data_IF_163834280594
#
_entry.id   IF_163834280594
#
_cell.length_a   1.000
_cell.length_b   1.000
_cell.length_c   1.000
_cell.angle_alpha   90.00
_cell.angle_beta   90.00
_cell.angle_gamma   90.00
#
_symmetry.space_group_name_H-M   'P 1'
#
loop_
_entity.id
_entity.type
_entity.pdbx_description
1 polymer ?
#
# COMPACT_ATOMS: atom_id res chain seq x y z
N UNK A 1 -13.37 12.38 24.48
CA UNK A 1 -12.80 12.69 23.42
C UNK A 1 -13.90 11.89 22.26
N UNK A 2 -13.22 10.77 22.08
CA UNK A 2 -14.05 9.70 21.53
C UNK A 2 -15.64 9.65 21.32
N UNK A 3 -15.80 9.74 22.65
CA UNK A 3 -17.29 9.58 22.80
C UNK A 3 -17.95 10.71 21.75
N UNK A 4 -17.43 12.22 22.19
CA UNK A 4 -17.96 13.25 21.59
C UNK A 4 -17.76 13.14 19.99
N UNK A 5 -17.16 12.53 19.50
CA UNK A 5 -16.88 12.48 17.83
C UNK A 5 -17.91 11.46 17.65
N UNK A 6 -18.26 10.69 18.11
CA UNK A 6 -19.18 9.40 17.92
C UNK A 6 -20.57 10.23 17.95
N UNK A 7 -20.70 10.85 18.87
CA UNK A 7 -21.96 11.53 19.18
C UNK A 7 -22.31 13.02 18.00
N UNK A 8 -21.22 13.13 17.88
CA UNK A 8 -21.34 14.11 16.27
C UNK A 8 -21.59 13.01 14.61
N UNK A 9 -21.94 11.63 14.99
CA UNK A 9 -21.99 10.85 13.77
C UNK A 9 -20.80 10.26 13.08
N UNK A 10 -19.38 10.61 13.53
CA UNK A 10 -18.54 9.40 12.91
C UNK A 10 -18.21 8.27 13.49
N UNK A 11 -18.03 7.50 12.70
CA UNK A 11 -18.28 5.96 12.65
C UNK A 11 -16.60 4.98 12.19
N UNK A 12 -15.60 5.93 11.85
CA UNK A 12 -14.57 5.44 11.63
C UNK A 12 -13.41 6.11 12.38
N UNK A 13 -12.66 5.36 12.82
CA UNK A 13 -11.32 6.19 13.54
C UNK A 13 -10.03 5.12 13.29
N UNK A 14 -8.97 6.00 13.11
CA UNK A 14 -7.63 5.74 12.24
C UNK A 14 -6.97 5.90 13.45
N UNK A 15 -5.84 5.36 14.29
CA UNK A 15 -5.55 5.66 15.10
C UNK A 15 -3.88 5.56 15.00
N UNK A 16 -3.62 6.61 15.58
CA UNK A 16 -1.81 7.34 14.66
C UNK A 16 -1.19 6.60 16.20
N UNK A 17 0.04 5.58 15.37
CA UNK A 17 0.70 4.99 16.05
C UNK A 17 0.55 4.30 17.49
N UNK A 18 -0.48 4.07 17.44
CA UNK A 18 -1.62 3.52 18.52
C UNK A 18 -0.60 2.26 19.39
N UNK A 19 -0.08 1.54 18.93
CA UNK A 19 0.90 0.38 19.43
C UNK A 19 2.24 1.27 20.48
N UNK A 20 2.17 2.05 20.50
CA UNK A 20 3.12 3.15 21.35
C UNK A 20 2.31 3.68 22.82
N UNK A 21 1.36 3.25 22.96
CA UNK A 21 0.79 4.31 24.16
C UNK A 21 0.72 3.37 25.68
N UNK A 22 1.94 2.09 25.47
CA UNK A 22 2.21 1.53 26.99
C UNK A 22 3.92 1.87 27.07
N UNK A 23 4.20 2.40 27.87
CA UNK A 23 5.62 2.57 28.35
C UNK A 23 5.88 1.25 29.30
N UNK A 24 7.15 0.77 30.05
CA UNK A 24 7.43 0.01 31.21
C UNK A 24 6.91 1.06 32.20
N UNK A 25 6.81 0.67 33.23
CA UNK A 25 6.82 1.11 34.59
C UNK A 25 8.41 1.22 35.22
N UNK A 26 9.38 1.13 34.47
CA UNK A 26 10.43 1.38 34.49
C UNK A 26 11.66 1.62 33.34
N UNK A 27 12.11 3.35 33.12
CA UNK A 27 12.82 3.58 32.26
C UNK A 27 14.08 3.10 32.49
N UNK A 28 14.66 2.11 31.31
CA UNK A 28 15.98 1.70 31.54
C UNK A 28 16.79 2.22 29.93
N UNK A 29 18.24 2.42 29.77
CA UNK A 29 18.70 2.73 28.52
C UNK A 29 18.57 1.45 27.60
N UNK A 30 18.71 1.85 26.54
CA UNK A 30 18.38 0.69 25.38
C UNK A 30 19.82 0.71 24.67
N UNK A 31 20.46 -0.53 24.92
CA UNK A 31 21.95 -0.68 24.74
C UNK A 31 22.58 -1.23 23.45
N UNK A 32 21.41 -1.89 23.21
CA UNK A 32 20.92 -2.66 21.91
C UNK A 32 20.48 -2.51 20.53
N UNK A 33 19.52 -0.87 20.56
CA UNK A 33 18.63 -0.30 20.30
C UNK A 33 18.53 1.68 20.21
N UNK A 34 17.49 1.62 19.37
CA UNK A 34 17.08 3.44 20.09
C UNK A 34 16.01 3.43 21.30
N UNK A 35 15.69 2.33 21.92
CA UNK A 35 14.62 2.00 22.89
C UNK A 35 13.32 1.55 22.39
N UNK A 36 12.97 1.47 20.95
CA UNK A 36 11.62 1.43 20.60
C UNK A 36 11.48 -0.38 21.31
N UNK A 37 12.14 -0.92 21.09
CA UNK A 37 11.61 -2.26 21.75
C UNK A 37 10.88 -2.29 23.67
N UNK A 38 10.97 -1.11 24.32
CA UNK A 38 10.68 -0.93 25.53
C UNK A 38 9.17 -0.45 25.19
N UNK A 39 8.56 0.17 24.29
CA UNK A 39 7.59 0.94 24.31
C UNK A 39 6.53 0.66 22.79
N UNK A 40 6.95 -0.60 22.23
CA UNK A 40 6.42 -0.69 20.92
C UNK A 40 5.79 -2.34 21.40
N UNK A 41 4.81 -2.05 21.04
CA UNK A 41 3.68 -3.28 21.73
C UNK A 41 3.64 -3.64 23.47
N UNK A 42 4.12 -2.40 23.79
CA UNK A 42 4.48 -2.04 25.40
C UNK A 42 3.50 -3.08 25.64
N UNK A 43 3.66 -3.45 27.67
CA UNK A 43 3.56 -4.07 28.53
C UNK A 43 1.42 -4.31 28.71
N UNK A 44 1.21 -3.25 28.91
CA UNK A 44 -0.09 -3.31 28.74
C UNK A 44 -0.93 -2.37 27.43
N UNK A 45 -0.37 -2.47 26.41
CA UNK A 45 -1.33 -2.07 25.05
C UNK A 45 -2.45 -3.16 24.77
N UNK A 46 -2.53 -3.74 24.85
CA UNK A 46 -3.92 -4.77 24.51
C UNK A 46 -5.17 -4.48 25.82
N UNK A 47 -4.15 -4.22 27.04
CA UNK A 47 -5.10 -4.18 28.24
C UNK A 47 -5.72 -2.89 27.68
N UNK A 48 -5.04 -1.98 27.58
CA UNK A 48 -5.58 -0.44 27.02
C UNK A 48 -6.42 -0.33 26.07
N UNK A 49 -6.19 -1.27 24.82
CA UNK A 49 -7.19 -0.77 24.02
C UNK A 49 -8.47 -1.93 23.98
N UNK A 50 -8.50 -2.68 24.76
CA UNK A 50 -9.67 -4.02 25.50
C UNK A 50 -10.55 -2.84 26.27
N UNK A 51 -10.14 -1.67 27.18
CA UNK A 51 -10.66 -0.91 27.99
C UNK A 51 -10.92 0.22 26.60
N UNK A 52 -10.03 0.81 26.29
CA UNK A 52 -10.93 1.88 25.41
C UNK A 52 -12.16 1.46 24.42
N UNK A 53 -12.37 0.24 24.09
CA UNK A 53 -13.45 -0.20 22.77
C UNK A 53 -14.53 -0.50 23.76
N UNK A 54 -14.20 -1.24 24.86
CA UNK A 54 -15.21 -1.28 26.02
C UNK A 54 -15.84 0.11 26.43
N UNK A 55 -15.44 1.07 26.48
CA UNK A 55 -15.47 1.73 27.35
C UNK A 55 -16.43 2.99 26.16
N UNK A 56 -15.94 2.73 24.82
CA UNK A 56 -16.75 3.69 23.63
C UNK A 56 -17.43 2.95 22.97
N UNK A 57 -17.53 1.69 23.22
CA UNK A 57 -18.39 0.80 22.53
C UNK A 57 -18.35 1.13 21.00
N UNK A 58 -16.09 0.96 20.64
CA UNK A 58 -15.87 1.04 19.42
C UNK A 58 -16.04 -0.49 18.83
N UNK A 59 -16.13 -1.61 19.13
CA UNK A 59 -16.28 -2.87 18.64
C UNK A 59 -18.23 -3.02 18.31
N UNK A 60 -19.01 -1.90 18.41
CA UNK A 60 -20.08 -1.85 17.15
C UNK A 60 -20.13 -2.24 15.63
N UNK A 61 -20.87 -3.11 14.81
CA UNK A 61 -20.98 -3.41 13.89
C UNK A 61 -20.75 -2.45 12.95
N UNK A 62 -21.41 -0.73 12.76
CA UNK A 62 -21.51 0.24 12.31
C UNK A 62 -20.26 0.70 12.23
N UNK A 63 -18.70 0.38 13.27
CA UNK A 63 -17.78 1.13 13.22
C UNK A 63 -17.09 0.50 12.74
N UNK A 64 -15.89 1.26 12.04
CA UNK A 64 -14.77 0.87 11.46
C UNK A 64 -13.59 1.31 12.47
N UNK A 65 -12.65 0.56 12.86
CA UNK A 65 -11.11 0.56 13.77
C UNK A 65 -10.53 0.56 12.97
N UNK A 66 -9.07 1.62 12.51
CA UNK A 66 -7.93 0.84 12.26
C UNK A 66 -6.41 1.32 12.91
N UNK A 67 -5.81 0.74 13.39
CA UNK A 67 -4.43 0.60 14.17
C UNK A 67 -3.35 1.34 12.93
N UNK A 68 -2.51 2.09 13.53
CA UNK A 68 -1.44 2.51 12.56
C UNK A 68 -0.20 1.60 13.37
N UNK A 69 0.50 0.94 13.26
CA UNK A 69 1.31 0.12 14.00
C UNK A 69 3.18 0.55 13.28
N UNK A 70 3.76 1.47 13.72
CA UNK A 70 5.05 2.35 13.67
C UNK A 70 6.03 1.01 13.14
N UNK A 71 6.26 -0.57 14.06
CA UNK A 71 7.01 -1.48 14.07
C UNK A 71 5.98 -2.31 14.78
N UNK A 72 5.85 -3.18 14.47
CA UNK A 72 4.72 -4.43 14.95
C UNK A 72 5.37 -6.00 14.12
N UNK A 73 4.90 -7.15 14.92
CA UNK A 73 5.02 -8.10 14.60
C UNK A 73 3.00 -8.64 14.09
N UNK A 74 3.14 -10.18 13.10
CA UNK A 74 2.12 -10.78 12.71
C UNK A 74 0.96 -11.14 13.75
N UNK A 75 1.93 -12.02 15.13
CA UNK A 75 1.42 -11.93 16.26
C UNK A 75 0.69 -10.77 17.03
N UNK A 76 0.96 -9.70 17.07
CA UNK A 76 0.78 -8.83 17.54
C UNK A 76 -0.62 -8.09 17.18
N UNK A 77 -0.58 -7.99 15.71
CA UNK A 77 -1.27 -7.68 14.81
C UNK A 77 -2.43 -8.99 14.50
N UNK A 78 -2.40 -9.71 14.93
CA UNK A 78 -3.51 -10.89 14.99
C UNK A 78 -4.13 -10.57 16.42
N UNK A 79 -3.43 -9.91 17.20
CA UNK A 79 -4.74 -9.86 18.85
C UNK A 79 -4.82 -8.65 18.81
N UNK A 80 -4.37 -7.76 18.04
CA UNK A 80 -5.15 -6.45 17.94
C UNK A 80 -6.17 -6.34 16.58
N UNK A 81 -6.64 -7.60 16.27
CA UNK A 81 -7.66 -7.41 15.04
C UNK A 81 -8.69 -8.51 14.91
N UNK A 82 -7.95 -9.77 15.99
CA UNK A 82 -8.78 -10.88 15.76
C UNK A 82 -10.12 -10.64 16.41
N UNK A 83 -11.69 -11.20 15.93
CA UNK A 83 -12.34 -10.60 16.28
C UNK A 83 -12.91 -10.53 18.09
N UNK A 84 -12.40 -12.03 18.14
CA UNK A 84 -12.57 -12.49 19.59
C UNK A 84 -11.79 -11.64 20.79
N UNK A 85 -10.61 -11.10 20.05
CA UNK A 85 -9.96 -10.04 21.09
C UNK A 85 -10.53 -8.83 21.38
N UNK A 86 -11.73 -8.79 20.85
CA UNK A 86 -12.22 -7.20 21.04
C UNK A 86 -11.75 -5.79 21.21
N UNK A 87 -10.38 -6.07 20.08
CA UNK A 87 -9.52 -4.87 20.09
C UNK A 87 -10.16 -3.84 18.95
N UNK A 88 -9.19 -3.45 17.96
CA UNK A 88 -9.34 -3.29 16.58
C UNK A 88 -10.10 -3.86 15.63
N UNK A 89 -10.59 -3.67 14.66
CA UNK A 89 -10.80 -4.51 13.57
C UNK A 89 -9.66 -4.39 12.45
N UNK A 90 -8.73 -3.90 12.06
CA UNK A 90 -7.58 -3.69 11.52
C UNK A 90 -6.13 -3.38 11.64
N UNK A 91 -5.45 -3.52 11.18
CA UNK A 91 -4.10 -2.64 11.26
C UNK A 91 -3.66 -2.77 10.28
N UNK A 92 -2.46 -1.28 9.81
CA UNK A 92 -1.87 -0.72 9.37
C UNK A 92 -0.68 -1.63 9.70
N UNK A 93 0.01 -2.24 8.53
CA UNK A 93 2.16 -2.55 8.88
C UNK A 93 2.54 -1.70 7.73
N UNK A 94 3.57 -1.64 8.18
CA UNK A 94 4.80 -0.46 7.02
C UNK A 94 5.42 -1.36 6.83
N UNK A 95 5.56 -2.93 6.96
CA UNK A 95 7.39 -3.63 6.20
C UNK A 95 7.55 -3.46 4.47
N UNK A 96 6.13 -3.69 4.41
CA UNK A 96 6.42 -3.24 2.57
C UNK A 96 7.21 -2.20 2.25
N UNK A 97 6.88 -1.48 3.36
CA UNK A 97 7.02 -0.07 2.33
C UNK A 97 8.53 0.26 3.10
N UNK A 98 9.69 -0.74 3.70
CA UNK A 98 10.61 -0.70 3.90
C UNK A 98 11.39 -1.56 3.03
N UNK A 99 10.80 -1.62 2.40
CA UNK A 99 11.94 -3.11 1.07
C UNK A 99 13.31 -2.16 0.54
N UNK A 100 13.34 -0.75 0.54
CA UNK A 100 13.97 -0.13 -0.09
C UNK A 100 15.04 0.53 0.81
N UNK A 101 14.81 0.21 2.53
CA UNK A 101 15.89 0.81 2.87
C UNK A 101 16.70 0.68 3.50
N UNK A 102 18.16 0.88 3.19
CA UNK A 102 19.24 0.58 2.86
C UNK A 102 19.89 0.45 4.54
N UNK A 103 19.96 -0.89 4.66
CA UNK A 103 20.42 -1.61 6.01
C UNK A 103 19.19 -0.72 7.02
N UNK A 104 18.12 -0.49 6.89
CA UNK A 104 16.95 0.06 7.85
C UNK A 104 16.85 1.27 8.04
N UNK A 105 17.89 2.06 6.77
CA UNK A 105 17.72 3.43 6.76
C UNK A 105 16.75 3.90 6.12
N UNK A 106 16.20 5.01 5.98
CA UNK A 106 15.59 5.27 5.06
C UNK A 106 16.15 6.49 4.01
N UNK A 107 16.65 7.21 5.00
CA UNK A 107 17.96 8.06 3.84
C UNK A 107 18.46 7.89 3.26
N UNK A 108 18.89 6.56 3.32
CA UNK A 108 19.95 6.17 2.54
C UNK A 108 19.39 4.97 1.31
N UNK A 109 19.38 5.36 0.14
CA UNK A 109 19.12 4.81 -1.00
C UNK A 109 19.28 3.17 -1.49
N UNK A 110 18.57 2.15 -1.35
CA UNK A 110 18.49 1.13 -2.62
C UNK A 110 17.83 0.88 -3.49
N UNK A 111 17.91 -0.05 -4.59
CA UNK A 111 16.24 -0.37 -5.41
C UNK A 111 15.66 -1.21 -4.23
N UNK A 112 14.39 -1.44 -4.70
CA UNK A 112 13.37 -1.91 -4.50
C UNK A 112 13.99 -3.60 -4.03
N UNK A 113 14.02 -4.02 -2.89
CA UNK A 113 14.17 -5.12 -2.86
C UNK A 113 12.74 -6.08 -2.98
N UNK A 114 12.80 -6.31 -4.61
CA UNK A 114 11.38 -6.62 -4.80
C UNK A 114 11.02 -8.72 -4.23
N UNK A 115 12.12 -9.18 -4.10
CA UNK A 115 11.61 -10.47 -3.62
C UNK A 115 11.84 -10.58 -1.80
N UNK A 116 11.91 -9.28 -1.37
CA UNK A 116 11.88 -8.90 0.47
C UNK A 116 10.16 -8.39 0.24
N UNK A 117 10.00 -7.66 -1.06
CA UNK A 117 8.84 -7.35 -1.02
C UNK A 117 7.60 -8.75 -0.80
N UNK A 118 7.75 -9.49 -2.02
CA UNK A 118 6.59 -10.50 -1.80
C UNK A 118 6.98 -11.60 -1.09
N UNK A 119 8.03 -11.65 -0.44
CA UNK A 119 8.40 -12.66 0.93
C UNK A 119 7.24 -11.70 1.98
N UNK A 120 7.49 -10.62 2.29
CA UNK A 120 6.51 -9.43 3.25
C UNK A 120 5.28 -9.79 2.83
N UNK A 121 4.75 -9.79 1.78
CA UNK A 121 3.38 -9.84 1.27
C UNK A 121 2.73 -11.20 1.31
N UNK A 122 3.44 -12.01 1.13
CA UNK A 122 2.84 -13.40 1.48
C UNK A 122 2.93 -14.20 3.15
N UNK A 123 3.79 -13.64 3.84
CA UNK A 123 4.26 -13.90 4.85
C UNK A 123 3.36 -12.88 5.75
N UNK A 124 2.46 -11.83 5.44
CA UNK A 124 1.66 -11.33 6.61
C UNK A 124 0.69 -11.59 5.43
N UNK A 125 0.10 -12.12 4.59
CA UNK A 125 -1.00 -12.40 4.09
C UNK A 125 -1.44 -13.87 4.69
N UNK A 126 -0.72 -14.55 4.41
CA UNK A 126 -1.13 -16.04 5.34
C UNK A 126 -1.18 -15.80 6.96
N UNK A 127 -0.25 -15.79 7.09
CA UNK A 127 -0.16 -15.52 8.96
C UNK A 127 -1.16 -14.62 9.64
N UNK A 128 -2.04 -13.31 8.69
CA UNK A 128 -3.41 -12.82 9.52
C UNK A 128 -4.72 -13.67 9.36
N UNK A 129 -4.20 -14.11 7.39
CA UNK A 129 -5.51 -15.23 7.70
C UNK A 129 -5.20 -16.39 8.53
N UNK A 130 -4.42 -17.57 9.07
CA UNK A 130 -4.58 -18.09 9.79
C UNK A 130 -5.00 -17.73 11.31
N UNK A 131 -4.25 -16.40 11.34
CA UNK A 131 -4.45 -16.04 12.62
C UNK A 131 -5.91 -15.69 13.11
N UNK A 132 -6.48 -15.61 11.92
CA UNK A 132 -7.77 -14.74 12.01
C UNK A 132 -7.89 -13.16 11.88
N UNK A 133 -6.78 -12.44 11.67
CA UNK A 133 -6.48 -10.96 11.97
C UNK A 133 -6.89 -10.22 10.60
N UNK A 134 -7.29 -9.37 10.44
CA UNK A 134 -7.61 -8.26 9.51
C UNK A 134 -6.57 -7.44 8.86
N UNK A 135 -5.93 -7.44 7.35
CA UNK A 135 -5.04 -6.45 7.15
C UNK A 135 -5.88 -5.20 6.92
N UNK A 136 -5.32 -4.00 7.01
CA UNK A 136 -5.25 -2.61 6.16
C UNK A 136 -4.28 -2.83 4.70
N UNK A 137 -5.16 -2.82 3.57
CA UNK A 137 -3.79 -3.32 2.42
C UNK A 137 -3.68 -1.56 1.95
N UNK A 138 -2.27 -1.11 1.51
CA UNK A 138 -2.11 0.25 0.78
C UNK A 138 -1.08 0.53 0.46
N UNK A 139 -0.40 0.81 -0.20
CA UNK A 139 0.95 1.27 -0.81
C UNK A 139 0.99 2.97 -0.21
N UNK A 140 0.13 3.88 -0.53
CA UNK A 140 0.11 5.50 -0.18
C UNK A 140 -0.15 5.57 0.91
N UNK A 141 0.00 7.00 1.26
CA UNK A 141 -0.56 7.82 2.62
C UNK A 141 0.64 9.03 2.54
N UNK A 142 0.02 9.75 3.55
CA UNK A 142 0.70 11.44 3.54
C UNK A 142 2.23 11.39 4.18
N UNK A 143 2.28 9.90 4.40
CA UNK A 143 4.22 9.66 5.13
C UNK A 143 5.20 9.17 3.98
N UNK A 144 4.33 8.73 2.91
CA UNK A 144 5.05 7.49 2.31
C UNK A 144 5.20 8.65 0.52
N UNK A 145 6.18 7.92 -0.22
CA UNK A 145 6.09 8.66 -1.64
C UNK A 145 5.24 7.74 -2.46
N UNK A 146 5.07 8.49 -3.35
CA UNK A 146 3.97 7.83 -4.41
C UNK A 146 4.16 6.48 -5.16
N UNK A 147 3.60 5.61 -4.55
CA UNK A 147 4.08 4.18 -5.61
C UNK A 147 4.16 4.24 -6.87
N UNK A 148 3.84 4.69 -7.46
CA UNK A 148 4.03 4.96 -8.94
C UNK A 148 5.20 5.23 -9.45
N UNK A 149 6.08 5.76 -8.74
CA UNK A 149 7.59 6.50 -8.77
C UNK A 149 8.71 5.58 -7.78
N UNK A 150 7.74 4.76 -6.93
CA UNK A 150 8.63 4.11 -6.16
C UNK A 150 9.14 3.03 -6.45
N UNK A 151 7.38 1.97 -6.88
CA UNK A 151 7.87 0.64 -7.24
C UNK A 151 7.12 0.28 -8.83
N UNK A 152 7.09 1.71 -9.34
CA UNK A 152 6.11 1.14 -10.61
C UNK A 152 7.44 1.88 -11.20
N UNK A 153 6.72 2.50 -12.89
CA UNK A 153 7.87 3.07 -13.83
C UNK A 153 6.59 4.79 -13.94
N UNK A 154 6.90 5.81 -13.32
CA UNK A 154 6.22 6.59 -13.04
C UNK A 154 6.95 7.90 -14.66
N UNK A 155 7.54 7.07 -15.87
CA UNK A 155 7.64 7.69 -16.83
C UNK A 155 7.14 6.79 -17.96
N UNK A 156 7.95 5.78 -18.91
CA UNK A 156 7.18 5.37 -20.10
C UNK A 156 5.61 4.42 -19.85
N UNK A 157 6.16 3.64 -18.70
CA UNK A 157 4.67 2.67 -18.21
C UNK A 157 3.82 3.78 -16.94
N UNK A 158 3.67 4.54 -17.07
CA UNK A 158 3.19 5.15 -15.34
C UNK A 158 1.66 4.56 -15.67
N UNK A 159 0.80 4.13 -16.45
CA UNK A 159 -0.57 4.23 -16.72
C UNK A 159 -0.43 2.21 -16.11
N UNK A 160 0.34 1.58 -16.76
CA UNK A 160 0.35 0.18 -16.44
C UNK A 160 0.89 -0.28 -15.06
N UNK A 161 1.65 0.40 -15.14
CA UNK A 161 2.56 0.40 -13.44
C UNK A 161 1.78 0.54 -12.75
N UNK A 162 0.96 1.62 -12.36
CA UNK A 162 -0.26 2.27 -11.65
C UNK A 162 -1.12 1.27 -11.37
N UNK A 163 -1.64 0.36 -12.86
CA UNK A 163 -2.81 -0.27 -12.68
C UNK A 163 -2.26 -1.74 -12.20
N UNK A 164 -1.34 -2.29 -12.21
CA UNK A 164 -0.50 -3.26 -11.46
C UNK A 164 -0.50 -3.14 -9.96
N UNK A 165 -0.05 -2.23 -9.75
CA UNK A 165 0.01 -1.78 -8.23
C UNK A 165 -1.17 -2.54 -8.00
N UNK A 166 -2.16 -1.44 -8.23
CA UNK A 166 -3.32 -1.45 -7.77
C UNK A 166 -3.82 -2.64 -7.52
N UNK A 167 -3.62 -3.48 -9.12
CA UNK A 167 -4.19 -5.11 -8.50
C UNK A 167 -3.49 -6.01 -7.91
N UNK A 168 -2.31 -5.36 -7.92
CA UNK A 168 -1.51 -6.45 -6.48
C UNK A 168 -2.11 -6.04 -5.34
N UNK A 169 -2.46 -5.32 -4.44
CA UNK A 169 -3.18 -4.49 -3.55
C UNK A 169 -4.43 -4.99 -3.05
N UNK A 170 -5.60 -4.43 -4.21
CA UNK A 170 -6.80 -4.76 -4.27
C UNK A 170 -7.11 -6.19 -4.50
N UNK A 171 -6.56 -6.96 -5.11
CA UNK A 171 -6.49 -8.60 -5.20
C UNK A 171 -6.31 -9.66 -3.62
N UNK A 172 -5.99 -8.59 -2.71
CA UNK A 172 -5.19 -9.15 -1.27
C UNK A 172 -6.43 -9.37 -0.34
N UNK A 173 -6.55 -10.05 0.52
CA UNK A 173 -7.04 -10.50 1.68
C UNK A 173 -6.95 -9.26 2.59
N UNK A 174 -8.41 -8.43 3.06
CA UNK A 174 -8.30 -7.18 3.18
C UNK A 174 -8.82 -6.14 3.38
N UNK A 175 -8.86 -4.57 4.18
CA UNK A 175 -9.25 -3.50 3.21
C UNK A 175 -8.25 -2.93 2.56
N UNK A 176 -8.75 -2.53 1.34
CA UNK A 176 -8.05 -1.57 0.73
C UNK A 176 -8.24 -0.05 0.89
N UNK A 177 -6.80 0.68 0.98
CA UNK A 177 -7.00 1.97 1.24
C UNK A 177 -6.33 2.74 -0.18
N UNK A 178 -7.36 4.23 -0.19
CA UNK A 178 -6.38 4.40 -1.71
C UNK A 178 -6.15 5.93 -1.25
N UNK A 179 -5.01 6.31 -1.52
CA UNK A 179 -4.69 7.69 -1.05
C UNK A 179 -4.88 9.18 -2.17
N UNK A 180 -4.93 9.84 -2.17
CA UNK A 180 -5.91 10.98 -2.91
C UNK A 180 -4.63 11.33 -3.93
N UNK A 181 -5.22 11.05 -5.14
CA UNK A 181 -4.41 10.75 -6.29
C UNK A 181 -3.79 9.56 -6.98
N UNK A 182 -3.81 8.72 -6.03
CA UNK A 182 -3.11 7.37 -6.64
C UNK A 182 -4.37 6.81 -7.49
N UNK A 183 -5.43 7.19 -7.58
CA UNK A 183 -6.52 6.57 -8.54
C UNK A 183 -6.00 7.61 -9.94
N UNK A 184 -5.05 8.66 -9.82
CA UNK A 184 -4.67 9.59 -11.00
C UNK A 184 -3.05 8.82 -11.52
N UNK A 185 -2.83 8.19 -10.80
CA UNK A 185 -1.37 7.59 -10.78
C UNK A 185 -0.52 8.61 -10.74
N UNK A 186 -0.76 10.32 -10.21
CA UNK A 186 0.45 10.76 -9.47
C UNK A 186 1.88 10.44 -8.94
N UNK A 187 2.51 11.19 -9.92
CA UNK A 187 3.86 11.12 -8.98
C UNK A 187 4.85 11.96 -7.93
N UNK A 188 5.54 11.05 -7.87
CA UNK A 188 6.84 12.35 -6.28
C UNK A 188 6.10 13.99 -7.34
N UNK A 189 7.00 14.79 -6.34
CA UNK A 189 6.79 16.16 -6.85
C UNK A 189 7.72 16.48 -7.71
N UNK A 190 8.96 15.90 -7.92
CA UNK A 190 9.38 16.35 -8.73
C UNK A 190 10.23 17.81 -8.39
N UNK A 191 10.17 18.10 -7.23
CA UNK A 191 11.12 19.22 -6.70
C UNK A 191 12.92 18.99 -7.42
N UNK A 192 13.21 19.73 -7.74
CA UNK A 192 14.99 20.40 -8.09
C UNK A 192 15.27 20.89 -6.94
N UNK A 193 15.19 21.56 -5.72
CA UNK A 193 15.61 22.31 -4.91
C UNK A 193 14.80 22.04 -3.63
N UNK A 194 16.12 22.19 -2.78
CA UNK A 194 15.74 22.02 -1.18
C UNK A 194 14.55 23.18 -0.77
N UNK A 195 14.48 23.97 -1.22
CA UNK A 195 13.57 25.81 -0.95
C UNK A 195 12.49 25.28 -1.02
N UNK A 196 11.71 23.93 -2.26
CA UNK A 196 10.50 23.56 -2.24
C UNK A 196 10.19 23.02 -1.03
N UNK A 197 10.46 22.30 -0.77
CA UNK A 197 10.10 21.20 0.41
C UNK A 197 9.77 21.98 1.27
N UNK A 198 8.76 21.68 2.52
CA UNK A 198 8.01 22.15 3.69
C UNK A 198 8.33 21.03 4.56
N UNK A 199 8.43 20.39 4.75
CA UNK A 199 8.26 18.90 5.75
C UNK A 199 9.77 19.53 6.72
N UNK A 200 9.93 19.74 7.98
CA UNK A 200 11.11 19.59 8.87
C UNK A 200 11.58 18.33 8.93
N UNK A 201 11.15 17.19 8.84
CA UNK A 201 12.47 16.16 8.55
C UNK A 201 12.77 15.99 7.72
N UNK A 202 12.45 16.60 6.45
CA UNK A 202 13.26 16.30 5.36
C UNK A 202 14.33 17.69 5.42
N UNK A 203 13.75 18.77 5.64
CA UNK A 203 14.61 20.14 5.87
C UNK A 203 15.69 19.87 6.75
N UNK A 204 15.29 19.21 8.31
CA UNK A 204 16.64 18.73 8.93
C UNK A 204 17.27 17.68 8.05
N UNK A 205 17.07 16.42 7.63
CA UNK A 205 17.77 15.53 7.18
C UNK A 205 18.60 16.27 5.73
N UNK A 206 18.48 17.25 5.07
CA UNK A 206 19.36 18.13 4.35
C UNK A 206 20.33 18.45 5.17
N UNK A 207 20.09 19.34 6.29
CA UNK A 207 21.20 19.88 7.13
C UNK A 207 22.22 18.56 7.32
N UNK A 208 21.88 17.66 8.14
CA UNK A 208 22.60 16.58 8.67
C UNK A 208 23.37 15.53 7.65
N UNK A 209 22.71 15.69 6.51
CA UNK A 209 23.21 15.17 5.00
C UNK A 209 24.63 15.50 4.69
N UNK A 210 24.00 17.14 4.63
CA UNK A 210 25.10 18.39 3.49
C UNK A 210 26.02 18.18 4.61
N UNK A 211 26.09 17.90 6.06
CA UNK A 211 26.98 18.36 7.67
C UNK A 211 28.22 17.18 7.42
N UNK A 212 27.95 16.06 6.89
CA UNK A 212 28.14 14.68 6.97
C UNK A 212 28.71 14.51 5.45
N UNK A 213 28.81 15.90 4.45
CA UNK A 213 29.95 15.91 3.53
C UNK A 213 29.24 15.34 2.32
N UNK A 214 27.77 15.27 2.28
CA UNK A 214 27.21 14.63 1.25
C UNK A 214 26.83 15.62 0.18
N UNK A 215 26.92 15.69 -1.04
CA UNK A 215 26.87 16.55 -2.18
C UNK A 215 25.60 17.11 -2.20
N UNK A 216 24.78 18.68 -2.35
CA UNK A 216 23.75 19.08 -2.93
C UNK A 216 22.83 17.93 -3.27
N UNK A 217 23.59 17.96 -4.81
CA UNK A 217 22.48 17.52 -5.88
C UNK A 217 22.13 15.96 -5.12
N UNK A 218 23.08 15.04 -4.62
CA UNK A 218 22.91 13.94 -3.98
C UNK A 218 21.96 13.94 -2.57
N UNK A 219 21.82 14.89 -2.02
CA UNK A 219 21.02 15.43 -1.05
C UNK A 219 19.54 15.65 -2.04
N UNK A 220 19.48 16.11 -2.60
CA UNK A 220 17.85 16.46 -2.91
C UNK A 220 17.92 15.44 -3.81
N UNK A 221 18.61 14.80 -3.90
CA UNK A 221 17.80 13.20 -4.96
C UNK A 221 17.14 12.23 -3.66
N UNK A 222 17.72 12.46 -3.02
CA UNK A 222 17.32 11.61 -1.88
C UNK A 222 16.23 12.42 -1.30
N UNK A 223 15.75 13.29 -1.12
CA UNK A 223 14.70 14.11 -0.93
C UNK A 223 13.69 13.51 -1.66
N UNK A 224 13.95 13.76 -3.50
CA UNK A 224 13.32 13.36 -3.97
C UNK A 224 12.52 11.65 -4.33
N UNK A 225 13.16 11.21 -3.74
CA UNK A 225 12.47 9.49 -3.22
C UNK A 225 12.26 9.42 -2.08
N UNK A 226 12.61 10.25 -1.11
CA UNK A 226 12.27 10.25 0.45
C UNK A 226 11.33 10.81 1.26
N UNK A 227 11.29 11.83 0.83
CA UNK A 227 10.58 12.97 1.80
C UNK A 227 9.00 13.08 1.71
N UNK A 228 8.48 13.25 2.79
CA UNK A 228 6.70 12.92 2.93
C UNK A 228 6.03 13.99 1.80
N UNK A 229 6.90 15.28 1.11
CA UNK A 229 5.95 15.82 0.76
C UNK A 229 5.90 15.78 -0.79
N UNK A 230 6.25 14.58 -1.28
CA UNK A 230 5.96 13.86 -2.34
C UNK A 230 5.13 13.38 -2.67
N UNK A 231 4.26 13.39 -1.25
CA UNK A 231 2.79 12.85 -1.46
C UNK A 231 1.69 13.75 -1.23
N UNK A 232 2.20 15.07 -0.58
CA UNK A 232 1.50 15.76 0.02
C UNK A 232 1.67 17.51 -1.00
N UNK A 233 1.61 17.33 -2.29
CA UNK A 233 1.61 17.84 -3.11
C UNK A 233 0.11 18.58 -3.28
N UNK A 234 -0.42 19.15 -3.88
CA UNK A 234 -1.75 19.54 -4.42
C UNK A 234 -2.29 18.87 -5.19
N UNK A 235 -3.90 18.20 -4.80
CA UNK A 235 -4.80 17.40 -5.51
C UNK A 235 -4.49 18.37 -7.35
N UNK A 236 -4.42 17.51 -8.22
CA UNK A 236 -4.85 17.81 -9.69
C UNK A 236 -5.72 17.63 -10.32
N UNK A 237 -6.56 18.68 -10.27
CA UNK A 237 -7.79 18.41 -10.61
C UNK A 237 -8.28 18.28 -12.13
N UNK A 238 -7.02 19.75 -11.96
CA UNK A 238 -7.48 20.20 -13.86
C UNK A 238 -6.12 20.26 -14.22
N UNK A 239 -5.56 20.95 -15.81
CA UNK A 239 -4.74 21.16 -16.07
C UNK A 239 -4.58 22.53 -16.26
N UNK A 240 -5.36 23.42 -15.78
CA UNK A 240 -5.56 24.97 -15.07
C UNK A 240 -4.34 25.46 -14.00
N UNK A 241 -4.49 26.93 -13.75
CA UNK A 241 -3.80 27.34 -12.54
C UNK A 241 -3.75 26.64 -11.37
N UNK A 242 -2.65 26.21 -10.83
CA UNK A 242 -2.43 25.43 -9.91
C UNK A 242 -3.17 24.03 -9.81
N UNK A 243 -3.30 23.41 -11.19
CA UNK A 243 -3.78 22.60 -11.73
C UNK A 243 -5.56 22.21 -10.63
N UNK A 244 -6.32 23.32 -10.86
CA UNK A 244 -7.66 23.71 -10.16
C UNK A 244 -7.44 23.53 -8.63
N UNK A 245 -6.73 23.40 -7.94
CA UNK A 245 -6.72 23.57 -6.58
C UNK A 245 -6.63 24.35 -5.94
N UNK A 246 -6.35 25.61 -6.19
CA UNK A 246 -6.64 26.71 -5.78
C UNK A 246 -6.43 28.01 -6.93
N UNK A 247 -7.12 29.32 -6.76
CA UNK A 247 -6.90 30.35 -7.22
C UNK A 247 -5.82 31.37 -6.55
N UNK A 248 -5.38 30.72 -5.34
CA UNK A 248 -3.94 31.49 -4.48
C UNK A 248 -2.82 31.27 -4.91
N UNK A 249 -1.60 31.25 -4.04
CA UNK A 249 -0.37 30.47 -4.20
C UNK A 249 -0.73 29.14 -3.03
N UNK A 250 -0.60 28.22 -3.19
CA UNK A 250 -0.37 27.16 -2.68
C UNK A 250 0.26 27.14 -1.72
N UNK A 251 0.26 26.19 -0.60
CA UNK A 251 1.05 26.41 0.85
C UNK A 251 2.41 25.47 0.20
N UNK A 252 2.71 24.16 -0.71
CA UNK A 252 3.40 23.46 -1.64
C UNK A 252 3.54 23.65 -3.30
N UNK A 253 4.00 23.35 -3.73
CA UNK A 253 4.35 24.01 -5.05
C UNK A 253 3.39 22.67 -5.67
N UNK A 254 2.52 23.15 -7.11
CA UNK A 254 1.71 21.93 -7.74
C UNK A 254 2.65 21.22 -8.31
N UNK A 255 2.69 19.80 -8.77
CA UNK A 255 3.83 19.06 -9.52
C UNK A 255 3.06 19.87 -10.70
N UNK A 256 4.81 20.01 -11.70
CA UNK A 256 4.57 20.20 -13.14
C UNK A 256 3.63 19.25 -13.89
N UNK A 257 3.87 18.13 -13.43
CA UNK A 257 2.96 17.38 -14.40
C UNK A 257 1.60 17.46 -14.80
N UNK A 258 0.68 18.06 -13.65
CA UNK A 258 -0.56 18.09 -14.10
C UNK A 258 -0.91 18.96 -14.96
N UNK A 259 -0.31 19.14 -15.74
CA UNK A 259 -1.05 19.08 -17.24
C UNK A 259 -1.20 18.23 -18.27
N UNK A 260 -0.89 16.84 -17.81
CA UNK A 260 -0.86 15.90 -18.01
C UNK A 260 -1.40 14.52 -17.37
N UNK A 261 -1.38 14.88 -15.80
CA UNK A 261 -1.92 13.59 -14.87
C UNK A 261 -2.74 14.95 -14.31
N UNK A 262 -4.03 14.49 -14.21
CA UNK A 262 -4.94 15.33 -13.62
C UNK A 262 -6.50 14.88 -13.79
N UNK A 263 -7.79 14.75 -12.78
CA UNK A 263 -8.80 14.31 -12.89
C UNK A 263 -9.48 14.42 -14.38
N UNK A 264 -9.56 15.44 -14.80
CA UNK A 264 -10.59 16.26 -15.67
C UNK A 264 -9.99 15.14 -16.71
N UNK A 265 -8.65 14.94 -17.20
CA UNK A 265 -7.96 14.02 -18.31
C UNK A 265 -8.34 12.36 -17.90
N UNK A 266 -8.14 12.28 -16.55
CA UNK A 266 -8.12 10.96 -16.15
C UNK A 266 -10.18 10.32 -16.45
N UNK A 267 -11.00 11.35 -16.43
CA UNK A 267 -12.21 11.34 -16.51
C UNK A 267 -12.57 11.34 -18.29
N UNK A 268 -11.83 12.05 -19.02
CA UNK A 268 -12.40 11.75 -20.14
C UNK A 268 -11.59 10.60 -21.14
N UNK A 269 -10.50 9.83 -19.96
CA UNK A 269 -9.98 9.22 -21.01
C UNK A 269 -10.48 7.69 -20.22
N UNK A 270 -11.47 6.90 -20.92
CA UNK A 270 -11.94 5.37 -20.77
C UNK A 270 -11.25 4.37 -20.12
N UNK A 271 -9.81 4.36 -20.47
CA UNK A 271 -8.74 3.43 -20.21
C UNK A 271 -7.89 4.23 -19.25
N UNK A 272 -8.39 5.05 -18.20
CA UNK A 272 -7.48 5.76 -17.29
C UNK A 272 -7.64 5.39 -15.73
N UNK A 273 -6.29 5.29 -14.98
CA UNK A 273 -6.11 4.67 -14.40
C UNK A 273 -7.41 4.69 -13.27
N UNK A 274 -7.99 6.01 -13.00
CA UNK A 274 -9.22 6.29 -12.57
C UNK A 274 -9.89 5.23 -12.57
N UNK A 275 -10.59 4.87 -13.95
CA UNK A 275 -11.75 3.88 -13.97
C UNK A 275 -10.79 2.26 -13.81
N UNK A 276 -9.74 1.94 -13.92
CA UNK A 276 -9.06 0.80 -13.31
C UNK A 276 -9.42 0.97 -12.12
N UNK A 277 -9.21 1.57 -11.15
CA UNK A 277 -9.51 1.76 -9.73
C UNK A 277 -10.68 1.61 -9.26
N UNK A 278 -11.50 2.33 -10.05
CA UNK A 278 -12.92 2.12 -10.06
C UNK A 278 -13.78 0.79 -10.39
N UNK A 279 -13.03 0.00 -11.49
CA UNK A 279 -13.48 -1.68 -11.54
C UNK A 279 -13.25 -2.88 -10.54
N UNK A 280 -12.06 -2.32 -9.67
CA UNK A 280 -11.34 -3.36 -9.04
C UNK A 280 -12.34 -2.99 -7.74
N UNK A 281 -12.62 -1.40 -7.12
CA UNK A 281 -13.19 -2.03 -6.21
C UNK A 281 -14.63 -2.14 -6.30
N UNK A 282 -15.43 -2.10 -7.91
CA UNK A 282 -16.89 -2.92 -7.72
C UNK A 282 -16.66 -4.55 -7.85
N UNK A 283 -15.81 -4.45 -8.45
CA UNK A 283 -15.02 -6.46 -8.49
C UNK A 283 -15.49 -6.61 -6.84
N UNK A 284 -14.91 -6.45 -5.98
CA UNK A 284 -14.70 -6.36 -5.00
C UNK A 284 -16.28 -6.59 -4.08
N UNK A 285 -16.83 -5.70 -4.63
CA UNK A 285 -18.63 -6.21 -4.12
C UNK A 285 -18.73 -7.02 -4.60
N UNK A 286 -18.85 -7.50 -6.43
CA UNK A 286 -19.41 -8.15 -6.93
C UNK A 286 -18.82 -10.15 -6.82
N UNK A 287 -17.36 -10.05 -6.28
CA UNK A 287 -17.19 -11.38 -6.04
C UNK A 287 -16.16 -11.41 -4.73
N UNK A 288 -17.05 -12.34 -3.64
CA UNK A 288 -16.98 -12.59 -2.32
C UNK A 288 -15.28 -13.10 -1.93
N UNK A 289 -14.76 -13.72 -3.36
CA UNK A 289 -13.69 -14.63 -2.65
C UNK A 289 -12.57 -13.39 -3.08
N UNK A 290 -12.45 -12.13 -3.31
CA UNK A 290 -11.86 -11.18 -3.02
C UNK A 290 -11.86 -10.23 -2.01
N UNK A 291 -12.86 -10.51 -0.87
CA UNK A 291 -12.65 -9.93 0.43
C UNK A 291 -12.63 -11.02 1.23
N UNK A 292 -13.60 -12.37 1.46
CA UNK A 292 -12.93 -13.54 1.99
C UNK A 292 -12.57 -14.50 2.05
N UNK A 293 -11.56 -14.74 0.69
CA UNK A 293 -11.40 -15.89 0.44
C UNK A 293 -9.91 -16.23 1.29
N UNK A 294 -9.08 -17.01 1.42
CA UNK A 294 -7.91 -17.78 1.75
C UNK A 294 -7.02 -16.77 1.18
N UNK A 295 -5.07 -17.08 1.63
CA UNK A 295 -4.30 -16.79 0.38
C UNK A 295 -3.76 -17.58 0.38
N UNK A 296 -3.26 -18.24 -1.19
CA UNK A 296 -1.96 -19.06 -1.43
C UNK A 296 -1.37 -18.60 -1.72
N UNK A 297 0.45 -18.46 -1.78
CA UNK A 297 1.33 -17.63 -2.53
C UNK A 297 1.59 -18.95 -3.64
N UNK A 298 1.48 -18.32 -4.57
CA UNK A 298 2.18 -19.28 -6.36
C UNK A 298 3.48 -18.21 -6.59
N UNK A 299 4.40 -18.90 -7.75
CA UNK A 299 5.49 -18.16 -8.02
C UNK A 299 6.59 -17.58 -6.79
N UNK A 300 6.32 -18.34 -5.74
CA UNK A 300 7.15 -17.33 -4.44
C UNK A 300 8.57 -16.96 -4.71
N UNK A 301 9.51 -17.61 -5.82
CA UNK A 301 10.73 -17.71 -6.09
C UNK A 301 10.84 -17.17 -7.61
N UNK A 302 9.98 -16.76 -8.61
CA UNK A 302 9.77 -15.88 -9.54
C UNK A 302 10.31 -14.11 -9.50
N UNK A 303 11.47 -14.28 -10.11
CA UNK A 303 12.01 -13.01 -9.99
C UNK A 303 11.56 -11.31 -10.60
N UNK A 304 10.14 -11.66 -11.22
CA UNK A 304 9.68 -10.62 -11.98
C UNK A 304 8.62 -10.70 -11.43
N UNK A 305 7.57 -11.69 -10.73
CA UNK A 305 6.33 -12.02 -10.60
C UNK A 305 5.61 -12.26 -9.44
N UNK A 306 4.99 -11.36 -9.07
CA UNK A 306 4.12 -11.40 -7.84
C UNK A 306 2.90 -12.22 -8.25
N UNK A 307 2.34 -13.23 -7.47
CA UNK A 307 1.05 -14.10 -7.54
C UNK A 307 0.41 -14.22 -6.48
N UNK A 308 -0.87 -14.75 -6.28
CA UNK A 308 -1.51 -15.12 -5.17
C UNK A 308 -2.66 -16.28 -5.80
N UNK A 309 -3.61 -16.88 -4.52
CA UNK A 309 -4.82 -17.66 -5.14
C UNK A 309 -5.24 -17.11 -4.16
N UNK A 310 -6.37 -17.12 -4.32
CA UNK A 310 -7.79 -16.61 -3.40
C UNK A 310 -8.79 -17.66 -3.33
N UNK A 311 -9.04 -18.48 -2.54
CA UNK A 311 -10.11 -19.47 -2.67
C UNK A 311 -11.51 -18.99 -1.61
N UNK A 312 -12.59 -19.28 -1.98
CA UNK A 312 -13.74 -19.18 -1.43
C UNK A 312 -15.04 -19.36 -2.16
N UNK A 313 -15.77 -20.71 -1.41
CA UNK A 313 -17.37 -21.23 -1.39
C UNK A 313 -17.06 -21.97 -2.92
N UNK A 314 -15.94 -22.12 -3.33
CA UNK A 314 -15.44 -23.26 -4.52
C UNK A 314 -15.54 -22.09 -5.41
N UNK A 315 -14.66 -20.69 -5.37
CA UNK A 315 -14.20 -19.97 -6.44
C UNK A 315 -12.71 -20.32 -6.14
N UNK A 316 -12.43 -19.64 -7.27
CA UNK A 316 -10.85 -19.50 -7.34
C UNK A 316 -10.22 -18.08 -8.05
N UNK A 317 -9.89 -17.28 -7.20
CA UNK A 317 -9.27 -16.03 -8.30
C UNK A 317 -7.63 -16.54 -7.79
N UNK A 318 -7.39 -16.25 -9.32
CA UNK A 318 -5.92 -15.88 -9.43
C UNK A 318 -5.33 -14.50 -9.75
N UNK A 319 -4.38 -14.20 -9.07
CA UNK A 319 -3.66 -12.38 -9.34
C UNK A 319 -2.30 -12.59 -9.90
N UNK A 320 -1.80 -12.43 -10.72
CA UNK A 320 -0.43 -12.33 -11.95
C UNK A 320 -0.06 -11.11 -11.64
N UNK A 321 0.82 -10.56 -11.19
CA UNK A 321 1.09 -9.07 -11.33
C UNK A 321 2.67 -9.76 -11.70
N UNK A 322 3.46 -8.95 -12.85
CA UNK A 322 4.57 -8.10 -13.74
C UNK A 322 5.49 -6.98 -12.93
N UNK A 323 5.95 -7.08 -12.15
CA UNK A 323 6.77 -5.74 -11.75
C UNK A 323 7.99 -5.55 -12.54
N UNK A 324 8.35 -5.88 -14.00
CA UNK A 324 9.48 -5.67 -14.57
C UNK A 324 8.66 -4.53 -15.79
N UNK A 325 10.03 -4.61 -16.83
CA UNK A 325 9.79 -3.76 -17.81
C UNK A 325 9.72 -4.74 -18.62
N UNK A 326 9.82 -6.18 -18.85
CA UNK A 326 10.06 -7.42 -19.61
C UNK A 326 8.92 -7.66 -19.92
N UNK A 327 8.30 -8.58 -21.04
CA UNK A 327 7.32 -9.49 -20.72
C UNK A 327 7.66 -10.77 -20.06
N UNK A 328 6.88 -11.49 -19.06
CA UNK A 328 6.63 -12.61 -18.43
C UNK A 328 5.86 -13.44 -19.43
N UNK A 329 6.24 -15.01 -19.74
CA UNK A 329 5.64 -16.17 -19.95
C UNK A 329 4.92 -16.71 -18.94
N UNK A 330 3.95 -17.41 -18.37
CA UNK A 330 3.70 -17.69 -16.80
C UNK A 330 3.37 -19.55 -17.63
N UNK A 331 3.80 -20.12 -17.78
CA UNK A 331 3.75 -21.86 -17.65
C UNK A 331 1.85 -21.89 -16.72
N UNK A 332 1.34 -22.94 -17.26
CA UNK A 332 -0.24 -22.96 -16.81
C UNK A 332 0.33 -24.36 -15.07
N UNK A 333 1.13 -25.05 -15.45
CA UNK A 333 2.36 -25.73 -14.18
C UNK A 333 3.10 -25.13 -13.51
N UNK A 334 3.28 -23.79 -13.98
CA UNK A 334 4.33 -23.00 -12.48
C UNK A 334 3.01 -22.10 -11.57
N UNK A 335 1.89 -22.32 -12.15
CA UNK A 335 0.93 -21.59 -11.60
C UNK A 335 0.10 -23.37 -10.59
N UNK A 336 0.40 -24.60 -10.86
CA UNK A 336 0.08 -25.57 -10.33
C UNK A 336 -1.39 -26.11 -10.73
N UNK A 337 -1.99 -25.86 -12.69
CA UNK A 337 -2.90 -26.11 -13.21
C UNK A 337 -2.61 -26.81 -14.47
N UNK A 338 -3.33 -28.06 -14.71
CA UNK A 338 -3.50 -28.45 -16.12
C UNK A 338 -3.90 -26.97 -17.17
N UNK A 339 -3.36 -27.68 -17.82
CA UNK A 339 -3.62 -27.06 -19.63
C UNK A 339 -5.01 -26.95 -19.32
N UNK A 340 -5.85 -27.70 -19.15
CA UNK A 340 -7.30 -27.55 -19.77
C UNK A 340 -8.17 -27.01 -18.34
N UNK A 341 -7.32 -27.21 -17.15
CA UNK A 341 -8.02 -26.10 -15.74
C UNK A 341 -7.58 -25.07 -16.24
N UNK A 342 -6.67 -24.29 -16.44
CA UNK A 342 -6.06 -23.17 -16.94
C UNK A 342 -7.74 -22.54 -17.82
N UNK A 343 -7.66 -23.18 -18.81
CA UNK A 343 -8.72 -22.79 -19.99
C UNK A 343 -10.30 -22.71 -19.14
N UNK A 344 -10.48 -22.98 -18.24
CA UNK A 344 -11.72 -22.91 -17.15
C UNK A 344 -11.74 -21.54 -16.81
N UNK A 345 -10.62 -20.45 -16.24
CA UNK A 345 -10.83 -19.46 -15.71
C UNK A 345 -11.14 -18.30 -17.06
N UNK A 346 -11.99 -17.28 -16.57
CA UNK A 346 -12.20 -15.74 -17.02
C UNK A 346 -11.60 -14.99 -16.20
N UNK A 347 -11.69 -14.33 -17.35
CA UNK A 347 -10.17 -12.81 -17.44
C UNK A 347 -11.53 -11.65 -16.22
N UNK A 348 -11.40 -11.40 -15.49
CA UNK A 348 -11.88 -10.12 -14.41
C UNK A 348 -11.32 -9.01 -15.14
N UNK A 349 -10.12 -8.85 -14.87
CA UNK A 349 -9.53 -7.53 -15.10
C UNK A 349 -8.20 -7.79 -15.66
N UNK A 350 -7.97 -7.06 -16.59
CA UNK A 350 -6.13 -6.60 -17.24
C UNK A 350 -5.99 -5.48 -17.45
N UNK A 351 -4.53 -4.88 -17.49
CA UNK A 351 -4.51 -3.62 -17.44
C UNK A 351 -3.72 -3.78 -18.73
N UNK A 352 -3.35 -4.85 -19.68
CA UNK A 352 -3.07 -4.79 -20.93
C UNK A 352 -3.85 -5.73 -21.84
N UNK A 353 -3.33 -5.89 -23.10
CA UNK A 353 -3.92 -6.79 -24.00
C UNK A 353 -3.92 -8.41 -23.84
N UNK A 354 -3.85 -8.84 -22.22
CA UNK A 354 -3.98 -10.16 -22.30
C UNK A 354 -3.80 -11.31 -22.81
N UNK A 355 -2.74 -11.44 -23.64
CA UNK A 355 -2.24 -13.16 -24.37
C UNK A 355 -2.35 -14.25 -23.90
N UNK A 356 -2.96 -15.32 -23.74
CA UNK A 356 -3.22 -16.41 -23.41
C UNK A 356 -4.19 -17.89 -24.23
N UNK A 357 -2.99 -18.74 -23.75
CA UNK A 357 -3.40 -20.26 -24.20
C UNK A 357 -3.68 -21.43 -23.14
N UNK A 358 -3.71 -21.76 -23.55
CA UNK A 358 -4.00 -23.49 -22.55
C UNK A 358 -2.73 -23.37 -22.20
N UNK A 359 -1.36 -23.72 -22.70
CA UNK A 359 -0.44 -23.25 -22.14
C UNK A 359 0.43 -22.70 -21.65
N UNK A 360 -0.12 -21.28 -21.17
CA UNK A 360 0.15 -20.39 -20.13
C UNK A 360 -0.37 -18.51 -20.23
N UNK A 361 -0.25 -17.86 -20.07
CA UNK A 361 -0.52 -17.01 -19.80
C UNK A 361 0.73 -15.37 -20.06
N UNK A 362 1.10 -15.26 -21.11
CA UNK A 362 1.83 -13.83 -21.00
C UNK A 362 1.58 -12.31 -20.38
N UNK A 363 2.30 -11.89 -19.39
CA UNK A 363 2.14 -10.51 -19.24
C UNK A 363 3.13 -10.02 -19.94
N UNK A 364 2.44 -8.63 -20.23
CA UNK A 364 3.17 -7.28 -21.27
C UNK A 364 3.87 -6.78 -19.57
N UNK A 365 5.08 -5.90 -20.03
CA UNK A 365 5.64 -5.01 -19.26
C UNK A 365 4.92 -4.28 -18.30
N UNK A 366 4.76 -4.50 -16.97
CA UNK A 366 4.10 -4.26 -15.91
C UNK A 366 2.87 -4.56 -16.52
N UNK A 367 2.60 -5.47 -16.91
CA UNK A 367 1.14 -6.45 -16.85
C UNK A 367 0.40 -7.27 -15.69
N UNK A 368 -0.45 -7.03 -16.14
CA UNK A 368 -1.14 -7.31 -14.39
C UNK A 368 -2.84 -8.15 -15.20
N UNK A 369 -3.36 -9.05 -13.91
CA UNK A 369 -4.70 -9.91 -14.41
C UNK A 369 -5.14 -10.61 -13.37
N UNK A 370 -6.55 -10.62 -12.93
CA UNK A 370 -6.75 -11.50 -12.22
C UNK A 370 -7.90 -12.15 -12.95
N UNK A 371 -7.39 -13.69 -13.15
CA UNK A 371 -8.45 -14.88 -13.55
C UNK A 371 -9.20 -15.62 -12.33
N UNK A 372 -11.05 -15.49 -12.56
CA UNK A 372 -11.32 -16.41 -11.85
C UNK A 372 -11.66 -18.06 -12.39
N UNK A 373 -12.08 -18.43 -11.54
CA UNK A 373 -13.08 -19.79 -11.67
C UNK A 373 -13.92 -19.93 -10.91
N UNK A 374 -15.20 -20.15 -11.21
CA UNK A 374 -16.50 -20.49 -10.67
C UNK A 374 -16.46 -21.47 -10.51
N UNK A 375 -17.57 -22.18 -9.34
CA UNK A 375 -17.90 -23.85 -9.36
C UNK A 375 -18.17 -24.46 -10.41
#
# INVERSE_FOLDING_TARGET
>A
MLLYWKKKGIRGFRFDVINLISKPAYFEDDDEGDGRRFYTDGPRVHEYLKEMVKETGLYEDDIITVGEMSSTTIHHCIQYTNPQERQLKMCFNFHHLKVDYKNGDKWSLMPCDFMGLKKIFHTWQSGMAEGGGWNAVFWCNHDQPRAVSRFGDDTKYRKQSAKMLATAIHGMRGTPYIYQGEELGMTNAGFTSASQYRDVESLHYFDILKESGIDEAEVCEILRQRSRDNSRTPMQWSDGVNAGFTSAVPWIEVNRNHTTINAEECLEDSDSIFYYYQKLIRLRKEYDVISEGGYEPILEDHEAVFAYKRIYGGETLIVLTNFTDTCQFIEAADIKLSEEELTEYKTLIANDGLLRSAAGIRLAPYGAVMLIREP
#
